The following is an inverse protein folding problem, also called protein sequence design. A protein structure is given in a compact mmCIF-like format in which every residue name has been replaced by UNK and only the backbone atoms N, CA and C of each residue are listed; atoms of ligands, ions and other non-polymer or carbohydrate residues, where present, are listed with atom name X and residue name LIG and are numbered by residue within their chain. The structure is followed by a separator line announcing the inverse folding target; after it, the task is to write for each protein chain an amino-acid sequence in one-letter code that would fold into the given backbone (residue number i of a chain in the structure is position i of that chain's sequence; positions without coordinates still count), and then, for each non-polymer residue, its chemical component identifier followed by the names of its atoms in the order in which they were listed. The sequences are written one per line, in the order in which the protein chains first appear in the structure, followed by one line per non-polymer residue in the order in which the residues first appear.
data_IF_855382000555
#
_entry.id   IF_855382000555
#
_cell.length_a   1.000
_cell.length_b   1.000
_cell.length_c   1.000
_cell.angle_alpha   90.00
_cell.angle_beta   90.00
_cell.angle_gamma   90.00
#
_symmetry.space_group_name_H-M   'P 1'
#
loop_
_entity.id
_entity.type
_entity.pdbx_description
1 polymer ?
#
# COMPACT_ATOMS: atom_id res chain seq x y z
N UNK A 1 -14.78 19.58 15.89
CA UNK A 1 -14.86 20.03 14.77
C UNK A 1 -13.67 21.23 14.13
N UNK A 2 -13.58 22.37 14.58
CA UNK A 2 -12.76 23.34 14.26
C UNK A 2 -10.88 23.46 14.43
N UNK A 3 -10.48 21.92 14.61
CA UNK A 3 -9.54 22.01 15.06
C UNK A 3 -8.56 20.55 13.67
N UNK A 4 -9.52 20.02 13.43
CA UNK A 4 -9.36 19.49 12.21
C UNK A 4 -9.13 20.05 10.53
N UNK A 5 -9.78 21.03 10.85
CA UNK A 5 -10.13 22.16 9.19
C UNK A 5 -9.16 22.70 9.52
N UNK A 6 -7.94 23.27 10.90
CA UNK A 6 -7.08 23.47 10.29
C UNK A 6 -5.84 22.63 10.27
N UNK A 7 -5.93 21.24 10.66
CA UNK A 7 -4.98 20.38 10.18
C UNK A 7 -4.71 20.55 8.64
N UNK A 8 -6.19 20.46 8.08
CA UNK A 8 -6.22 19.62 6.69
C UNK A 8 -6.09 21.35 5.73
N UNK A 9 -5.98 22.58 6.24
CA UNK A 9 -5.90 23.32 5.66
C UNK A 9 -4.32 23.84 5.71
N UNK A 10 -3.63 23.16 7.08
CA UNK A 10 -2.42 23.46 7.09
C UNK A 10 -1.51 22.45 6.20
N UNK A 11 -2.27 21.11 5.65
CA UNK A 11 -1.64 20.19 4.84
C UNK A 11 -2.08 20.78 3.03
N UNK A 12 -3.14 21.38 3.04
CA UNK A 12 -2.79 21.78 1.31
C UNK A 12 -1.49 22.27 0.94
N UNK A 13 -0.48 23.61 1.29
CA UNK A 13 0.46 23.86 0.77
C UNK A 13 1.66 22.81 0.77
N UNK A 14 1.37 21.85 1.58
CA UNK A 14 2.25 20.94 1.42
C UNK A 14 1.81 19.79 0.45
N UNK A 15 0.81 19.69 0.37
CA UNK A 15 0.57 19.04 -1.07
C UNK A 15 0.88 19.58 -2.56
N UNK A 16 0.55 20.90 -2.45
CA UNK A 16 0.51 22.00 -3.53
C UNK A 16 2.09 21.99 -3.97
N UNK A 17 3.16 21.40 -3.53
CA UNK A 17 4.32 21.31 -3.74
C UNK A 17 4.94 19.97 -4.00
N UNK A 18 4.26 18.78 -3.79
CA UNK A 18 4.61 17.62 -4.01
C UNK A 18 4.51 17.03 -5.60
N UNK A 19 5.79 16.75 -6.20
CA UNK A 19 5.35 16.40 -7.60
C UNK A 19 4.98 15.27 -7.93
N UNK A 20 4.17 14.91 -6.94
CA UNK A 20 4.15 13.03 -6.38
C UNK A 20 2.63 13.00 -5.85
N UNK A 21 1.29 12.95 -6.15
CA UNK A 21 0.31 13.04 -5.56
C UNK A 21 0.07 11.01 -5.64
N UNK A 22 0.48 10.62 -4.74
CA UNK A 22 0.00 8.63 -5.01
C UNK A 22 -1.58 8.66 -4.33
N UNK A 23 -2.29 8.04 -5.11
CA UNK A 23 -3.52 7.25 -4.38
C UNK A 23 -3.27 6.17 -4.78
N UNK A 24 -3.19 5.51 -3.56
CA UNK A 24 -2.81 3.83 -3.30
C UNK A 24 -4.60 3.36 -3.10
N UNK A 25 -4.62 2.74 -3.68
CA UNK A 25 -6.01 1.74 -3.70
C UNK A 25 -5.53 0.84 -3.07
N UNK A 26 -5.52 0.34 -1.78
CA UNK A 26 -5.05 -1.04 -1.46
C UNK A 26 -6.59 -1.96 -1.10
N UNK A 27 -6.99 -2.51 -2.10
CA UNK A 27 -7.99 -3.61 -2.11
C UNK A 27 -7.89 -5.06 -1.40
N UNK A 28 -7.98 -5.35 -0.33
CA UNK A 28 -7.75 -6.50 -0.03
C UNK A 28 -8.91 -7.29 0.86
N UNK A 29 -9.21 -8.71 0.18
CA UNK A 29 -9.73 -9.45 0.06
C UNK A 29 -9.47 -10.63 1.15
N UNK A 30 -9.96 -10.44 2.84
CA UNK A 30 -9.14 -11.68 3.48
C UNK A 30 -10.30 -12.36 3.87
N UNK A 31 -10.13 -14.00 3.74
CA UNK A 31 -10.59 -15.08 4.58
C UNK A 31 -10.47 -15.44 5.82
N UNK A 32 -11.12 -15.24 6.95
CA UNK A 32 -10.94 -15.71 8.62
C UNK A 32 -10.87 -17.21 8.25
N UNK A 33 -9.65 -17.72 8.61
CA UNK A 33 -9.21 -18.61 8.69
C UNK A 33 -8.94 -19.22 10.16
N UNK A 34 -9.98 -19.19 11.53
CA UNK A 34 -9.35 -18.74 12.93
C UNK A 34 -8.77 -17.37 13.12
N UNK A 35 -8.81 -17.34 14.28
CA UNK A 35 -8.02 -16.13 15.33
C UNK A 35 -6.83 -15.45 14.14
N UNK A 36 -5.51 -16.43 13.94
CA UNK A 36 -4.31 -16.14 14.29
C UNK A 36 -3.71 -16.26 12.36
N UNK A 37 -4.75 -16.82 11.23
CA UNK A 37 -4.39 -16.93 10.46
C UNK A 37 -5.07 -16.56 9.22
N UNK A 38 -4.85 -15.23 8.33
CA UNK A 38 -5.74 -14.53 7.83
C UNK A 38 -5.30 -14.76 5.98
N UNK A 39 -5.65 -15.89 5.58
CA UNK A 39 -5.50 -15.91 3.98
C UNK A 39 -5.95 -14.38 3.56
N UNK A 40 -4.92 -13.95 2.36
CA UNK A 40 -5.86 -12.73 1.47
C UNK A 40 -4.75 -12.19 0.08
N UNK A 41 -5.96 -11.77 -0.85
CA UNK A 41 -5.80 -11.44 -1.82
C UNK A 41 -5.62 -9.49 -2.13
N UNK A 42 -4.33 -8.90 -2.19
CA UNK A 42 -4.15 -7.45 -2.25
C UNK A 42 -4.12 -7.29 -3.82
N UNK A 43 -4.53 -6.25 -4.22
CA UNK A 43 -4.41 -5.36 -5.15
C UNK A 43 -3.89 -3.70 -4.24
N UNK A 44 -2.64 -3.23 -4.82
CA UNK A 44 -2.24 -1.88 -4.34
C UNK A 44 -2.04 -1.20 -6.04
N UNK A 45 -2.79 -0.23 -6.59
CA UNK A 45 -2.71 0.67 -7.63
C UNK A 45 -2.48 1.86 -6.84
N UNK A 46 -1.21 2.21 -7.39
CA UNK A 46 -0.64 3.51 -6.97
C UNK A 46 -0.79 4.57 -8.27
N UNK A 47 -1.03 5.89 -8.65
CA UNK A 47 -0.98 6.55 -9.51
C UNK A 47 -0.30 8.08 -9.25
N UNK A 48 0.51 8.57 -9.81
CA UNK A 48 1.29 9.76 -9.49
C UNK A 48 0.46 10.79 -10.56
N UNK A 49 0.69 12.23 -10.08
CA UNK A 49 0.77 13.53 -10.52
C UNK A 49 1.55 13.99 -10.77
N UNK A 50 1.29 14.51 -12.16
CA UNK A 50 2.56 15.56 -12.56
C UNK A 50 2.03 16.95 -13.03
N UNK A 51 2.46 17.58 -13.64
CA UNK A 51 2.21 18.64 -14.72
C UNK A 51 1.09 18.65 -15.88
N UNK A 52 1.04 17.43 -16.03
CA UNK A 52 0.24 17.24 -17.49
C UNK A 52 -0.53 16.08 -17.09
N UNK A 53 -0.93 16.04 -15.82
CA UNK A 53 -2.04 15.33 -15.46
C UNK A 53 -1.64 13.97 -14.48
N UNK A 54 -2.71 13.55 -14.21
CA UNK A 54 -2.42 11.88 -13.34
C UNK A 54 -2.32 10.91 -14.46
N UNK A 55 -1.39 9.90 -13.76
CA UNK A 55 -0.22 9.09 -15.00
C UNK A 55 -0.24 7.72 -13.52
N UNK A 56 -1.11 6.39 -14.34
CA UNK A 56 -0.51 5.27 -13.45
C UNK A 56 1.13 5.09 -12.93
N UNK A 57 1.21 4.97 -11.96
CA UNK A 57 2.77 4.76 -11.45
C UNK A 57 3.20 3.19 -11.09
N UNK A 58 1.97 2.83 -10.48
CA UNK A 58 2.62 1.62 -10.32
C UNK A 58 1.24 0.25 -10.06
N UNK A 59 1.57 -0.86 -10.23
CA UNK A 59 0.59 -1.88 -9.65
C UNK A 59 1.30 -3.41 -9.08
N UNK A 60 0.56 -3.56 -7.56
CA UNK A 60 1.44 -4.46 -6.97
C UNK A 60 0.18 -5.58 -6.67
N UNK A 61 0.24 -6.76 -7.38
CA UNK A 61 -0.65 -7.80 -6.75
C UNK A 61 -0.08 -8.90 -6.05
N UNK A 62 -0.90 -9.19 -4.79
CA UNK A 62 -0.35 -10.28 -3.79
C UNK A 62 -1.05 -11.00 -3.44
N UNK A 63 -0.85 -12.28 -3.01
CA UNK A 63 -1.81 -13.69 -2.46
C UNK A 63 -0.42 -13.68 -1.26
N UNK A 64 -1.18 -14.11 -0.61
CA UNK A 64 -0.38 -14.44 1.09
C UNK A 64 -1.34 -14.72 2.37
N UNK A 65 -0.58 -15.02 3.54
CA UNK A 65 -1.28 -14.66 4.74
C UNK A 65 -0.74 -14.54 5.84
N UNK A 66 -1.51 -13.97 6.31
CA UNK A 66 -0.97 -13.35 7.85
C UNK A 66 -1.11 -13.94 8.46
N UNK A 67 0.11 -14.27 9.51
CA UNK A 67 -0.39 -14.73 10.72
C UNK A 67 0.02 -14.02 12.07
N UNK A 68 -0.33 -13.71 12.96
CA UNK A 68 -0.22 -13.10 14.32
C UNK A 68 0.49 -14.38 14.83
N UNK A 69 1.67 -13.79 15.35
CA UNK A 69 2.65 -14.29 16.69
C UNK A 69 2.13 -13.57 17.66
N UNK A 70 2.15 -12.28 18.32
CA UNK A 70 1.11 -11.59 19.22
C UNK A 70 0.58 -10.57 19.12
N UNK A 71 0.39 -9.85 19.81
CA UNK A 71 -0.07 -8.28 19.47
C UNK A 71 0.91 -7.25 18.72
N UNK A 72 1.92 -7.78 18.77
CA UNK A 72 2.89 -6.42 18.66
C UNK A 72 3.97 -7.16 17.27
N UNK A 73 3.30 -8.05 16.89
CA UNK A 73 4.23 -8.71 15.88
C UNK A 73 3.38 -9.65 15.25
N UNK A 74 3.35 -9.59 13.45
CA UNK A 74 2.94 -10.04 12.27
C UNK A 74 3.88 -10.66 11.27
N UNK A 75 3.80 -11.91 10.78
CA UNK A 75 4.32 -12.43 9.92
C UNK A 75 3.50 -12.67 8.86
N UNK A 76 3.99 -12.16 7.31
CA UNK A 76 3.17 -12.14 6.10
C UNK A 76 3.87 -12.68 5.00
N UNK A 77 4.13 -13.99 5.11
CA UNK A 77 4.70 -14.59 3.67
C UNK A 77 3.26 -14.49 2.05
N UNK A 78 4.58 -14.12 1.65
CA UNK A 78 3.44 -13.47 0.57
C UNK A 78 4.07 -14.03 -1.00
N UNK A 79 3.43 -14.44 -1.88
CA UNK A 79 4.00 -13.93 -3.66
C UNK A 79 3.53 -12.57 -3.86
N UNK A 80 4.19 -12.21 -5.12
CA UNK A 80 3.88 -10.73 -5.77
C UNK A 80 4.02 -10.43 -7.30
N UNK A 81 2.94 -9.96 -7.60
CA UNK A 81 3.69 -9.43 -8.86
C UNK A 81 3.21 -7.74 -8.72
N UNK A 82 4.27 -7.56 -9.19
CA UNK A 82 4.12 -6.05 -9.01
C UNK A 82 5.01 -5.37 -10.59
N UNK A 83 4.33 -4.03 -10.91
CA UNK A 83 4.59 -3.36 -12.37
C UNK A 83 4.79 -1.75 -11.54
N UNK A 84 6.09 -1.69 -12.09
CA UNK A 84 6.48 0.19 -11.35
C UNK A 84 6.93 0.78 -12.64
N UNK A 85 6.62 2.23 -12.71
CA UNK A 85 7.23 3.26 -13.57
C UNK A 85 8.38 3.56 -12.41
N UNK A 86 9.44 3.62 -12.65
CA UNK A 86 10.78 4.10 -11.92
C UNK A 86 11.97 4.43 -13.44
N UNK A 87 11.65 4.89 -13.88
CA UNK A 87 12.51 5.76 -15.35
C UNK A 87 12.32 4.79 -16.45
N UNK A 88 11.58 3.63 -16.11
CA UNK A 88 10.85 2.51 -17.32
C UNK A 88 10.12 1.84 -16.40
N UNK A 89 9.30 1.10 -16.95
CA UNK A 89 8.38 -0.21 -16.34
C UNK A 89 9.42 -1.25 -16.20
N UNK A 90 9.11 -1.57 -14.89
CA UNK A 90 10.01 -2.64 -14.08
C UNK A 90 9.05 -4.02 -13.43
N UNK A 91 9.13 -4.85 -13.93
CA UNK A 91 8.54 -6.04 -14.01
C UNK A 91 9.07 -6.79 -12.88
N UNK A 92 8.20 -6.91 -11.65
CA UNK A 92 9.00 -7.86 -10.62
C UNK A 92 7.89 -8.64 -10.07
N UNK A 93 8.23 -10.21 -10.03
CA UNK A 93 7.50 -11.38 -9.39
C UNK A 93 8.36 -12.43 -8.41
N UNK A 94 7.86 -13.08 -7.31
CA UNK A 94 8.61 -13.73 -6.49
C UNK A 94 7.41 -14.20 -5.30
N UNK A 95 8.44 -14.54 -4.39
CA UNK A 95 8.07 -14.95 -2.88
C UNK A 95 8.61 -13.75 -2.20
N UNK A 96 7.48 -12.94 -1.29
CA UNK A 96 8.40 -12.49 -0.31
C UNK A 96 7.84 -12.85 1.77
N UNK A 97 8.46 -12.26 2.32
CA UNK A 97 8.46 -12.10 3.91
C UNK A 97 7.94 -11.01 4.59
N UNK A 98 7.35 -10.20 4.90
CA UNK A 98 7.11 -8.88 5.94
C UNK A 98 6.81 -9.52 7.35
N UNK A 99 7.44 -8.27 8.20
CA UNK A 99 7.51 -8.70 9.21
C UNK A 99 7.03 -7.22 9.71
N UNK A 100 5.12 -7.12 10.30
CA UNK A 100 5.15 -6.12 11.39
C UNK A 100 5.31 -5.87 12.50
N UNK A 101 6.13 -4.91 12.93
CA UNK A 101 5.97 -4.83 14.50
C UNK A 101 5.68 -3.99 14.86
N UNK A 102 4.93 -3.29 15.66
CA UNK A 102 4.06 -1.97 16.06
C UNK A 102 4.47 -2.19 17.80
N UNK A 103 4.98 -1.06 18.38
CA UNK A 103 5.54 -0.65 19.75
C UNK A 103 4.37 0.71 20.54
#
# INVERSE_FOLDING_TARGET
MKRIILIAVLMLPAVSHADKFIVANNTRLTYDYGSDIKPYIANEVAFTSDVNGTVFSANKFRLGFRYKINDNVRIDPHVFMDNKLKDNWAFGFGPALRLDITY
#
